data_IF_786206734977
#
_entry.id   IF_786206734977
#
_cell.length_a   1.000
_cell.length_b   1.000
_cell.length_c   1.000
_cell.angle_alpha   90.00
_cell.angle_beta   90.00
_cell.angle_gamma   90.00
#
_symmetry.space_group_name_H-M   'P 1'
#
loop_
_entity.id
_entity.type
_entity.pdbx_description
1 polymer ?
#
# COMPACT_ATOMS: atom_id res chain seq x y z
N UNK A 1 41.09 25.60 -0.40
CA UNK A 1 40.86 24.25 -1.61
C UNK A 1 41.06 23.06 -0.70
N UNK A 2 40.11 22.74 -0.57
CA UNK A 2 40.52 21.24 0.22
C UNK A 2 39.29 20.38 -0.25
N UNK A 3 39.79 19.59 -1.91
CA UNK A 3 38.72 18.61 -1.98
C UNK A 3 39.05 17.41 -0.90
N UNK A 4 37.50 16.44 -0.42
CA UNK A 4 37.43 15.65 0.35
C UNK A 4 36.02 14.93 -0.69
N UNK A 5 37.39 13.92 -1.23
CA UNK A 5 37.01 12.37 -2.08
C UNK A 5 36.11 11.93 -1.11
N UNK A 6 34.81 12.49 -1.43
CA UNK A 6 33.80 10.94 -0.82
C UNK A 6 34.02 9.48 -1.52
N UNK A 7 34.22 8.45 -1.48
CA UNK A 7 34.66 7.52 -1.85
C UNK A 7 33.43 6.75 -1.61
N UNK A 8 32.29 6.89 -2.50
CA UNK A 8 30.54 6.08 -2.46
C UNK A 8 31.11 4.58 -2.52
N UNK A 9 32.08 3.97 -1.24
CA UNK A 9 31.65 2.57 -1.10
C UNK A 9 30.38 1.80 -0.74
N UNK A 10 29.89 1.67 -2.23
CA UNK A 10 28.35 0.45 -2.28
C UNK A 10 29.16 -0.94 -1.73
N UNK A 11 28.79 -0.61 -0.43
CA UNK A 11 28.46 -1.84 0.65
C UNK A 11 27.37 -2.57 -0.02
N UNK A 12 27.42 -3.71 0.02
CA UNK A 12 26.38 -4.86 -0.67
C UNK A 12 26.27 -5.11 0.92
N UNK A 13 25.49 -4.52 1.66
CA UNK A 13 24.62 -5.53 2.70
C UNK A 13 24.14 -6.49 2.90
N UNK A 14 24.89 -7.75 3.63
CA UNK A 14 24.29 -8.91 3.18
C UNK A 14 22.72 -8.94 4.08
N UNK A 15 21.81 -9.20 3.32
CA UNK A 15 20.42 -9.38 3.98
C UNK A 15 20.65 -10.45 5.21
N UNK A 16 20.46 -9.88 6.45
CA UNK A 16 20.21 -11.02 7.92
C UNK A 16 18.64 -11.28 7.84
N UNK A 17 19.03 -12.85 7.74
CA UNK A 17 17.90 -13.95 8.05
C UNK A 17 16.25 -12.86 7.52
N UNK A 18 15.96 -13.20 6.65
CA UNK A 18 14.47 -13.02 5.72
C UNK A 18 13.50 -14.07 6.30
N UNK A 19 12.99 -14.43 8.02
CA UNK A 19 12.23 -15.17 8.34
C UNK A 19 10.75 -14.59 8.08
N UNK A 20 10.27 -15.10 7.02
CA UNK A 20 8.73 -15.15 6.77
C UNK A 20 7.57 -14.60 7.24
N UNK A 21 7.65 -13.66 6.66
CA UNK A 21 6.09 -12.43 6.90
C UNK A 21 5.32 -13.11 5.68
N UNK A 22 4.45 -13.56 6.18
CA UNK A 22 3.38 -14.31 5.15
C UNK A 22 1.58 -14.01 5.10
N UNK A 23 0.98 -13.91 4.21
CA UNK A 23 -0.08 -14.07 4.44
C UNK A 23 -1.14 -14.75 5.80
N UNK A 24 -0.70 -15.85 6.22
CA UNK A 24 -0.89 -16.54 7.39
C UNK A 24 -0.51 -16.05 8.38
N UNK A 25 0.22 -15.25 8.87
CA UNK A 25 0.45 -14.12 9.46
C UNK A 25 -0.28 -12.92 9.30
N UNK A 26 -0.80 -12.77 8.80
CA UNK A 26 -1.72 -11.15 8.19
C UNK A 26 -3.10 -12.01 8.80
N UNK A 27 -3.66 -13.01 9.01
CA UNK A 27 -4.75 -14.15 9.63
C UNK A 27 -4.16 -14.30 10.95
N UNK A 28 -2.63 -14.49 11.26
CA UNK A 28 -2.67 -14.83 12.77
C UNK A 28 -2.64 -14.01 13.72
N UNK A 29 -2.10 -12.44 12.81
CA UNK A 29 -2.25 -11.55 13.75
C UNK A 29 -3.75 -10.73 13.91
N UNK A 30 -4.71 -10.90 12.95
CA UNK A 30 -5.76 -10.45 13.16
C UNK A 30 -6.53 -11.28 14.48
N UNK A 31 -6.07 -12.69 14.40
CA UNK A 31 -6.32 -13.40 15.08
C UNK A 31 -6.02 -13.04 16.89
N UNK A 32 -4.88 -12.40 16.78
CA UNK A 32 -3.75 -11.73 18.13
C UNK A 32 -4.98 -10.62 18.65
N UNK A 33 -4.86 -9.84 17.40
CA UNK A 33 -5.83 -8.59 17.37
C UNK A 33 -7.11 -8.92 18.49
N UNK A 34 -8.08 -9.99 17.64
CA UNK A 34 -8.73 -10.56 18.28
C UNK A 34 -9.23 -10.93 19.55
N UNK A 35 -7.70 -12.12 19.78
CA UNK A 35 -7.61 -12.01 21.15
C UNK A 35 -6.39 -11.73 22.09
N UNK A 36 -6.88 -10.57 22.66
CA UNK A 36 -5.86 -9.90 23.60
C UNK A 36 -4.33 -10.83 24.55
N UNK A 37 -5.61 -11.97 24.88
CA UNK A 37 -5.45 -13.12 25.83
C UNK A 37 -3.75 -13.83 25.62
N UNK A 38 -3.98 -13.87 24.06
CA UNK A 38 -2.60 -14.76 23.05
C UNK A 38 -1.22 -13.79 23.85
N UNK A 39 -1.52 -12.29 23.49
CA UNK A 39 -0.13 -11.18 23.56
C UNK A 39 0.41 -11.75 24.75
N UNK A 40 0.15 -12.21 25.94
CA UNK A 40 0.65 -12.16 26.86
C UNK A 40 1.73 -13.33 27.02
N UNK A 41 1.80 -14.50 25.99
CA UNK A 41 3.03 -15.31 25.97
C UNK A 41 3.74 -14.91 24.92
N UNK A 42 3.85 -14.15 24.29
CA UNK A 42 5.15 -13.24 23.28
C UNK A 42 5.94 -12.45 24.19
N UNK A 43 7.43 -13.26 23.89
CA UNK A 43 8.22 -12.70 24.25
C UNK A 43 9.24 -11.33 24.00
N UNK A 44 8.98 -10.11 24.93
CA UNK A 44 9.42 -8.79 24.05
C UNK A 44 10.90 -8.59 24.52
N UNK A 45 11.57 -8.45 23.69
CA UNK A 45 12.95 -7.71 23.79
C UNK A 45 13.06 -6.64 24.11
N UNK A 46 13.96 -6.39 25.14
CA UNK A 46 13.74 -5.34 26.27
C UNK A 46 14.80 -4.37 25.16
N UNK A 47 15.40 -4.66 23.95
CA UNK A 47 15.60 -3.07 23.14
C UNK A 47 14.52 -3.05 22.67
N UNK A 48 13.25 -3.38 21.84
CA UNK A 48 12.30 -2.65 21.15
C UNK A 48 11.36 -2.05 22.25
N UNK A 49 11.25 -2.53 23.29
CA UNK A 49 10.62 -1.69 24.77
C UNK A 49 11.20 -0.25 25.14
N UNK A 50 12.65 -0.32 25.19
CA UNK A 50 12.92 0.30 25.46
C UNK A 50 13.19 1.87 24.16
N UNK A 51 13.24 1.04 23.07
CA UNK A 51 13.23 2.40 21.87
C UNK A 51 11.50 2.56 21.83
N UNK A 52 10.91 1.88 21.82
CA UNK A 52 8.77 2.39 21.85
C UNK A 52 8.70 3.27 23.29
N UNK A 53 9.60 3.35 23.91
CA UNK A 53 9.59 4.19 25.48
C UNK A 53 10.42 5.52 24.71
N UNK A 54 10.92 5.91 24.11
CA UNK A 54 11.60 7.10 23.27
C UNK A 54 10.71 7.74 22.62
N UNK A 55 9.37 7.40 21.69
CA UNK A 55 8.50 7.60 20.80
C UNK A 55 7.94 9.21 21.28
N UNK A 56 7.84 9.03 22.30
CA UNK A 56 7.30 10.55 23.08
C UNK A 56 8.09 11.35 23.78
N UNK A 57 9.56 11.34 23.64
CA UNK A 57 10.65 11.91 24.03
C UNK A 57 10.21 13.47 23.71
N UNK A 58 10.27 14.74 24.24
CA UNK A 58 10.59 15.64 23.73
C UNK A 58 11.95 16.46 23.25
N UNK A 59 12.66 15.53 22.64
CA UNK A 59 14.17 15.44 21.57
C UNK A 59 13.77 15.08 20.58
N UNK A 60 13.44 15.62 19.33
CA UNK A 60 12.89 15.08 18.22
C UNK A 60 13.83 13.98 17.72
N UNK A 61 15.37 14.30 17.92
CA UNK A 61 16.57 13.69 17.39
C UNK A 61 16.49 12.00 17.87
N UNK A 62 15.79 12.13 19.02
CA UNK A 62 15.88 10.58 19.98
C UNK A 62 14.44 9.75 19.29
N UNK A 63 13.48 10.94 19.24
CA UNK A 63 12.00 10.42 18.81
C UNK A 63 12.73 9.63 17.16
N UNK A 64 13.35 10.70 16.73
CA UNK A 64 14.17 9.72 15.07
C UNK A 64 14.68 8.42 15.24
N UNK A 65 15.74 8.50 15.88
CA UNK A 65 16.77 7.66 16.51
C UNK A 65 15.81 6.38 16.41
N UNK A 66 14.87 6.60 17.48
CA UNK A 66 14.06 5.20 17.71
C UNK A 66 13.01 4.76 16.85
N UNK A 67 12.59 5.54 16.19
CA UNK A 67 12.05 5.13 14.71
C UNK A 67 12.43 4.45 14.05
N UNK A 68 13.66 4.98 13.28
CA UNK A 68 14.62 4.20 12.62
C UNK A 68 15.55 2.88 13.07
N UNK A 69 15.55 2.75 14.47
CA UNK A 69 16.01 1.74 15.23
C UNK A 69 14.44 0.68 15.21
N UNK A 70 13.23 0.69 14.99
CA UNK A 70 12.45 0.14 14.95
C UNK A 70 11.79 -0.27 13.44
N UNK A 71 12.04 0.37 12.79
CA UNK A 71 11.78 0.39 11.51
C UNK A 71 12.88 -1.04 10.83
N UNK A 72 14.18 -0.93 11.22
CA UNK A 72 15.61 -1.17 10.53
C UNK A 72 15.44 -2.75 11.74
N UNK A 73 14.91 -2.81 12.60
CA UNK A 73 15.37 -3.95 13.90
C UNK A 73 14.27 -5.35 13.05
N UNK A 74 15.15 -6.50 13.04
CA UNK A 74 14.39 -7.48 12.80
C UNK A 74 13.71 -8.48 13.54
N UNK A 75 12.89 -7.48 14.25
CA UNK A 75 11.75 -8.11 15.14
C UNK A 75 10.33 -8.12 14.32
N UNK A 76 10.11 -9.51 14.98
CA UNK A 76 8.58 -10.07 14.85
C UNK A 76 7.27 -9.21 14.65
N UNK A 77 6.25 -8.95 13.95
CA UNK A 77 5.16 -8.43 14.43
C UNK A 77 4.27 -8.26 15.70
N UNK A 78 4.37 -9.83 15.93
CA UNK A 78 3.66 -9.90 17.39
C UNK A 78 3.91 -9.36 18.07
N UNK A 79 5.75 -9.19 18.23
CA UNK A 79 5.93 -7.88 19.57
C UNK A 79 5.68 -6.95 19.45
N UNK A 80 5.54 -5.92 18.12
CA UNK A 80 4.93 -4.83 18.22
C UNK A 80 3.65 -4.53 18.04
N UNK A 81 2.69 -6.16 18.32
CA UNK A 81 1.28 -5.99 18.79
C UNK A 81 1.39 -6.15 19.91
N UNK A 82 1.96 -6.60 20.85
CA UNK A 82 1.97 -6.59 22.27
C UNK A 82 2.51 -5.41 23.20
N UNK A 83 3.52 -4.30 22.55
CA UNK A 83 3.60 -3.34 22.57
C UNK A 83 2.42 -2.27 22.82
N UNK A 84 1.96 -2.68 21.22
CA UNK A 84 0.56 -1.18 21.21
C UNK A 84 -0.45 -1.88 22.36
N UNK A 85 -0.52 -3.64 23.02
CA UNK A 85 -1.70 -3.93 23.82
C UNK A 85 -1.45 -3.06 25.13
N UNK A 86 -0.01 -2.75 25.79
CA UNK A 86 0.29 -2.13 26.87
C UNK A 86 -0.26 -1.01 27.16
N UNK A 87 -0.82 -1.07 28.12
CA UNK A 87 -1.43 0.18 29.16
C UNK A 87 -0.61 1.52 29.53
N UNK A 88 0.50 1.62 29.34
CA UNK A 88 1.18 2.59 29.95
C UNK A 88 2.25 3.59 28.70
N UNK A 89 1.72 2.96 27.43
CA UNK A 89 1.84 3.94 26.29
C UNK A 89 1.20 5.10 26.01
N UNK A 90 1.54 6.36 25.90
CA UNK A 90 0.78 7.36 25.38
C UNK A 90 0.13 7.00 24.22
N UNK A 91 -0.80 8.51 23.89
CA UNK A 91 -0.96 8.33 22.54
C UNK A 91 -0.15 8.80 21.61
N UNK A 92 0.66 9.32 21.64
CA UNK A 92 2.09 10.04 20.41
C UNK A 92 2.74 8.80 20.66
N UNK A 93 2.94 7.54 21.57
CA UNK A 93 3.96 6.65 21.30
C UNK A 93 2.99 5.68 20.64
N UNK A 94 1.43 5.24 20.97
CA UNK A 94 0.91 4.03 20.27
C UNK A 94 1.07 4.49 18.67
N UNK A 95 0.45 6.14 18.60
CA UNK A 95 0.13 6.47 16.85
C UNK A 95 1.70 6.51 16.17
N UNK A 96 2.81 6.41 16.45
CA UNK A 96 3.87 6.42 16.11
C UNK A 96 4.39 4.83 15.63
N UNK A 97 4.15 4.03 16.90
CA UNK A 97 4.11 2.50 17.11
C UNK A 97 3.15 1.94 16.05
N UNK A 98 1.96 2.75 15.92
CA UNK A 98 1.24 2.10 14.74
C UNK A 98 1.60 2.26 13.33
N UNK A 99 2.18 3.51 13.49
CA UNK A 99 3.04 4.09 12.03
C UNK A 99 4.23 3.29 11.12
N UNK A 100 5.18 3.00 12.33
CA UNK A 100 6.07 1.74 12.06
C UNK A 100 5.64 0.58 11.93
N UNK A 101 4.69 0.54 12.29
CA UNK A 101 4.14 -1.51 12.29
C UNK A 101 3.02 -1.26 10.76
N UNK A 102 2.58 -0.31 10.71
CA UNK A 102 2.25 -0.25 9.25
C UNK A 102 3.27 0.15 8.03
N UNK A 103 4.09 0.38 8.48
CA UNK A 103 5.32 0.73 7.06
C UNK A 103 5.53 -0.75 6.91
N UNK A 104 5.82 -1.44 8.40
CA UNK A 104 6.97 -2.57 7.61
C UNK A 104 5.89 -3.86 7.40
N UNK A 105 4.80 -3.60 7.59
CA UNK A 105 3.76 -4.15 6.70
C UNK A 105 3.29 -4.39 5.24
N UNK A 106 3.39 -2.90 4.81
CA UNK A 106 3.31 -2.29 3.42
C UNK A 106 4.28 -2.44 2.33
N UNK A 107 5.56 -2.34 3.40
CA UNK A 107 7.04 -2.35 2.71
C UNK A 107 7.51 -3.33 2.67
N UNK A 108 7.09 -4.50 3.24
CA UNK A 108 7.82 -5.83 3.01
C UNK A 108 7.87 -6.49 2.17
N UNK A 109 9.18 -7.10 1.87
CA UNK A 109 9.31 -7.52 0.37
C UNK A 109 8.34 -8.62 0.18
N UNK A 110 8.17 -8.71 -0.91
CA UNK A 110 6.89 -9.48 -1.62
C UNK A 110 7.71 -10.52 -2.61
N UNK A 111 7.11 -12.26 -2.05
CA UNK A 111 7.74 -12.78 -3.00
C UNK A 111 7.37 -13.26 -4.21
N UNK A 112 8.19 -13.26 -5.38
CA UNK A 112 8.24 -13.86 -6.58
C UNK A 112 8.65 -14.76 -7.37
N UNK A 113 7.96 -15.61 -7.96
CA UNK A 113 8.67 -17.12 -9.00
C UNK A 113 9.39 -16.57 -10.00
N UNK A 114 8.61 -15.60 -11.30
CA UNK A 114 9.34 -15.13 -12.45
C UNK A 114 8.94 -15.90 -13.09
N UNK A 115 7.35 -16.09 -13.56
CA UNK A 115 7.07 -16.83 -14.56
C UNK A 115 5.97 -16.31 -15.68
N UNK A 116 5.57 -15.73 -17.15
CA UNK A 116 4.42 -15.73 -17.58
C UNK A 116 3.13 -16.53 -17.53
N UNK A 117 2.29 -16.44 -16.84
CA UNK A 117 1.09 -17.10 -17.13
C UNK A 117 -0.02 -17.31 -18.63
N UNK A 118 -0.54 -18.08 -18.47
CA UNK A 118 -1.55 -18.09 -19.27
C UNK A 118 -2.77 -17.16 -19.45
N UNK A 119 -3.74 -16.16 -19.36
CA UNK A 119 -4.58 -15.68 -19.23
C UNK A 119 -5.35 -16.63 -18.82
N UNK A 120 -6.56 -17.40 -18.20
CA UNK A 120 -7.41 -18.01 -18.09
C UNK A 120 -8.03 -18.48 -19.30
N UNK A 121 -7.72 -19.74 -20.02
CA UNK A 121 -8.16 -19.70 -21.28
C UNK A 121 -8.52 -21.61 -20.95
N UNK A 122 -7.95 -22.33 -20.00
CA UNK A 122 -8.17 -23.64 -20.13
C UNK A 122 -9.24 -24.22 -19.37
N UNK A 123 -10.26 -25.21 -19.52
CA UNK A 123 -11.01 -26.15 -18.83
C UNK A 123 -10.73 -26.96 -17.58
N UNK A 124 -8.98 -26.83 -17.49
CA UNK A 124 -8.16 -27.51 -16.60
C UNK A 124 -7.94 -26.65 -15.41
N UNK A 125 -7.63 -27.16 -13.93
CA UNK A 125 -7.95 -26.83 -13.09
C UNK A 125 -6.14 -26.31 -13.11
N UNK A 126 -5.81 -25.22 -12.26
CA UNK A 126 -4.30 -24.99 -12.44
C UNK A 126 -4.08 -23.57 -13.60
N UNK A 127 -2.53 -23.54 -13.47
CA UNK A 127 -1.95 -22.09 -13.99
C UNK A 127 -1.08 -22.78 -14.80
N UNK A 128 -1.06 -22.88 -16.17
CA UNK A 128 -0.15 -23.04 -17.46
C UNK A 128 0.96 -22.00 -17.22
N UNK A 129 2.15 -22.03 -17.30
CA UNK A 129 3.42 -21.55 -17.53
C UNK A 129 4.17 -21.13 -18.72
N UNK A 130 3.58 -20.19 -19.51
CA UNK A 130 3.87 -20.11 -20.91
C UNK A 130 5.71 -19.75 -21.05
N UNK A 131 5.87 -19.36 -20.44
CA UNK A 131 7.38 -18.40 -20.15
C UNK A 131 7.84 -18.47 -19.09
N UNK A 132 9.26 -18.43 -18.50
CA UNK A 132 9.82 -18.69 -17.71
C UNK A 132 11.01 -17.29 -17.70
N UNK A 133 10.88 -16.33 -16.97
CA UNK A 133 11.77 -15.09 -16.79
C UNK A 133 13.06 -15.24 -16.38
N UNK A 134 14.11 -15.05 -17.61
CA UNK A 134 15.57 -15.16 -17.06
C UNK A 134 16.08 -14.25 -15.59
N UNK A 135 16.89 -14.93 -15.04
CA UNK A 135 17.74 -14.44 -13.84
C UNK A 135 16.44 -13.81 -12.77
N UNK A 136 15.79 -15.18 -12.99
CA UNK A 136 14.56 -15.42 -11.68
C UNK A 136 14.69 -16.86 -11.17
N UNK A 137 13.78 -16.88 -10.21
CA UNK A 137 13.80 -18.47 -9.59
C UNK A 137 13.34 -19.53 -10.01
N UNK A 138 12.38 -19.23 -10.97
CA UNK A 138 11.56 -20.37 -11.63
C UNK A 138 13.06 -20.68 -12.82
N UNK A 139 14.04 -20.23 -13.14
CA UNK A 139 14.57 -20.44 -14.23
C UNK A 139 15.29 -21.14 -13.96
N UNK A 140 15.43 -22.32 -15.00
CA UNK A 140 16.19 -24.07 -14.97
C UNK A 140 15.31 -24.84 -14.25
N UNK A 141 13.91 -24.71 -13.22
CA UNK A 141 13.52 -25.70 -12.46
C UNK A 141 11.87 -25.69 -13.18
N UNK A 142 11.45 -24.70 -13.67
CA UNK A 142 10.30 -24.41 -14.38
C UNK A 142 10.03 -24.44 -15.82
N UNK A 143 9.24 -25.17 -16.75
CA UNK A 143 9.54 -24.97 -18.43
C UNK A 143 7.69 -24.38 -18.41
N UNK A 144 7.95 -23.66 -20.01
CA UNK A 144 7.04 -23.82 -20.45
C UNK A 144 5.68 -24.63 -20.81
N UNK A 145 4.84 -24.50 -20.66
CA UNK A 145 3.96 -26.07 -20.94
C UNK A 145 3.55 -26.54 -19.63
N UNK A 146 4.01 -26.37 -18.38
CA UNK A 146 4.17 -26.94 -17.07
C UNK A 146 2.69 -26.24 -16.62
N UNK A 147 2.03 -26.76 -15.73
CA UNK A 147 0.68 -26.45 -15.02
C UNK A 147 1.01 -26.89 -13.61
N UNK A 148 0.74 -25.76 -13.12
CA UNK A 148 0.92 -25.44 -11.53
C UNK A 148 -0.52 -26.13 -11.01
N UNK A 149 -0.08 -26.89 -9.72
CA UNK A 149 -1.99 -27.39 -9.23
C UNK A 149 -1.91 -27.01 -7.78
N UNK A 150 -0.62 -27.13 -7.24
CA UNK A 150 -0.39 -26.71 -5.57
C UNK A 150 0.60 -25.86 -5.48
N UNK A 151 0.62 -25.11 -4.03
CA UNK A 151 1.31 -24.50 -3.56
C UNK A 151 1.47 -24.81 -2.03
N UNK A 152 2.82 -25.46 -1.40
CA UNK A 152 2.92 -26.33 -0.43
C UNK A 152 1.59 -27.13 0.14
N UNK A 153 0.64 -26.82 0.56
CA UNK A 153 -0.80 -28.12 0.74
C UNK A 153 -2.09 -27.15 0.43
N UNK A 154 -1.66 -25.64 -0.34
CA UNK A 154 -2.71 -24.98 -0.85
C UNK A 154 -2.80 -25.18 -2.28
N UNK A 155 -4.33 -25.55 -2.43
CA UNK A 155 -4.48 -25.72 -4.18
C UNK A 155 -4.68 -24.18 -4.72
N UNK A 156 -4.21 -24.62 -6.28
CA UNK A 156 -4.19 -23.43 -7.04
C UNK A 156 -5.46 -23.37 -8.23
N UNK A 157 -6.49 -22.59 -8.33
CA UNK A 157 -7.18 -23.16 -9.45
C UNK A 157 -6.99 -22.03 -10.27
N UNK A 158 -6.80 -20.70 -10.36
CA UNK A 158 -6.63 -19.25 -11.04
C UNK A 158 -5.67 -18.67 -10.76
N UNK A 159 -5.19 -17.75 -11.68
CA UNK A 159 -3.67 -16.99 -11.56
C UNK A 159 -3.53 -16.05 -10.40
N UNK A 160 -4.97 -15.31 -9.98
CA UNK A 160 -5.02 -14.56 -8.72
C UNK A 160 -4.17 -15.65 -7.18
N UNK A 161 -5.05 -16.85 -7.28
CA UNK A 161 -4.78 -17.99 -6.02
C UNK A 161 -2.93 -18.25 -6.22
N UNK A 162 -2.37 -18.59 -7.35
CA UNK A 162 -0.18 -18.46 -7.50
C UNK A 162 -0.03 -16.95 -6.97
N UNK A 163 -0.74 -15.98 -7.54
CA UNK A 163 -0.23 -14.10 -7.47
C UNK A 163 -0.24 -14.36 -5.86
N UNK A 164 -1.43 -14.82 -5.21
CA UNK A 164 -1.68 -13.88 -3.28
C UNK A 164 -0.89 -14.89 -2.62
N UNK A 165 -1.00 -16.33 -2.89
CA UNK A 165 0.27 -17.78 -2.42
C UNK A 165 1.70 -16.75 -2.45
N UNK A 166 2.12 -16.74 -3.45
CA UNK A 166 3.72 -16.42 -3.46
C UNK A 166 3.80 -14.87 -3.08
N UNK A 167 2.82 -13.96 -3.74
CA UNK A 167 3.51 -12.46 -3.12
C UNK A 167 3.29 -12.37 -1.50
N UNK A 168 2.24 -13.27 -0.71
CA UNK A 168 2.52 -13.43 0.93
C UNK A 168 3.48 -13.52 1.54
N UNK A 169 4.45 -14.35 0.75
CA UNK A 169 5.64 -15.01 1.62
C UNK A 169 6.86 -14.11 1.05
N UNK A 170 8.00 -13.96 1.67
CA UNK A 170 8.97 -12.80 1.82
C UNK A 170 10.03 -13.55 0.34
N UNK A 171 10.81 -12.80 -0.08
CA UNK A 171 11.64 -13.04 -0.83
C UNK A 171 12.86 -14.25 -0.14
N UNK A 172 13.52 -15.54 -0.79
CA UNK A 172 13.82 -16.46 -0.27
C UNK A 172 13.67 -17.40 0.18
N UNK A 173 12.23 -17.22 1.10
CA UNK A 173 11.39 -18.14 0.97
C UNK A 173 11.45 -19.60 0.36
N UNK A 174 11.31 -20.89 0.56
CA UNK A 174 11.37 -21.83 -0.53
C UNK A 174 9.65 -22.21 -0.29
N UNK A 175 9.17 -22.79 -1.34
CA UNK A 175 8.09 -23.41 -1.74
C UNK A 175 8.23 -24.63 -2.43
N UNK A 176 7.40 -25.59 -2.02
CA UNK A 176 6.74 -26.42 -2.68
C UNK A 176 5.93 -26.78 -3.63
N UNK A 177 6.21 -26.27 -5.56
CA UNK A 177 5.17 -26.65 -6.73
C UNK A 177 4.40 -27.84 -6.83
N UNK A 178 3.57 -29.00 -6.92
CA UNK A 178 3.08 -29.26 -7.41
C UNK A 178 2.60 -29.08 -9.07
N UNK A 179 3.13 -29.53 -9.95
CA UNK A 179 3.30 -29.47 -11.06
C UNK A 179 2.75 -30.44 -12.13
N UNK A 180 1.40 -29.92 -13.40
CA UNK A 180 1.78 -31.19 -14.16
C UNK A 180 2.45 -30.99 -15.32
N UNK A 181 3.29 -32.04 -15.80
CA UNK A 181 4.38 -31.98 -16.70
C UNK A 181 3.91 -32.75 -18.31
N UNK A 182 3.99 -32.36 -19.36
CA UNK A 182 3.53 -33.36 -20.42
C UNK A 182 5.19 -34.54 -20.75
N UNK A 183 5.12 -35.19 -20.61
CA UNK A 183 5.72 -36.42 -21.05
C UNK A 183 6.51 -36.28 -22.26
N UNK A 184 7.89 -36.66 -22.05
CA UNK A 184 8.55 -36.53 -23.59
C UNK A 184 8.25 -37.69 -24.54
N UNK A 185 7.93 -37.95 -25.61
CA UNK A 185 7.40 -38.70 -26.20
C UNK A 185 8.55 -39.93 -26.74
N UNK A 186 8.25 -40.99 -26.39
CA UNK A 186 9.64 -41.81 -26.54
C UNK A 186 9.19 -42.22 -27.97
N UNK A 187 10.29 -42.04 -29.04
CA UNK A 187 10.76 -42.55 -30.67
C UNK A 187 9.98 -43.18 -31.39
N UNK A 188 9.72 -44.57 -30.23
CA UNK A 188 9.50 -45.68 -30.82
C UNK A 188 7.72 -46.20 -30.70
N UNK A 189 7.08 -45.47 -29.80
CA UNK A 189 5.73 -45.29 -30.23
C UNK A 189 4.94 -44.52 -31.32
N UNK A 190 5.31 -43.90 -32.60
CA UNK A 190 5.00 -43.40 -33.96
C UNK A 190 3.78 -44.10 -34.37
N UNK A 191 2.85 -45.14 -33.99
CA UNK A 191 1.76 -45.81 -34.39
C UNK A 191 0.76 -45.56 -33.16
N UNK A 192 -0.43 -45.62 -34.13
CA UNK A 192 -1.66 -45.33 -33.96
C UNK A 192 -1.94 -43.82 -33.05
N UNK A 193 -3.44 -43.92 -33.41
CA UNK A 193 -4.23 -42.70 -32.88
C UNK A 193 -4.09 -42.21 -31.57
N UNK A 194 -3.93 -42.15 -30.28
CA UNK A 194 -3.92 -41.66 -29.04
C UNK A 194 -3.58 -40.70 -28.43
N UNK A 195 -5.02 -39.31 -28.74
CA UNK A 195 -5.30 -38.43 -28.24
C UNK A 195 -4.64 -37.98 -26.72
N UNK A 196 -4.44 -38.69 -26.10
CA UNK A 196 -3.83 -38.73 -24.38
C UNK A 196 -2.70 -38.71 -24.22
N UNK A 197 -2.43 -37.39 -24.18
CA UNK A 197 -0.91 -36.92 -23.48
C UNK A 197 -1.04 -37.36 -22.43
N UNK A 198 0.15 -38.60 -21.76
CA UNK A 198 0.42 -39.04 -20.33
C UNK A 198 1.34 -37.40 -19.65
N UNK A 199 -0.08 -37.13 -18.58
CA UNK A 199 0.86 -35.97 -17.82
C UNK A 199 1.24 -36.45 -16.52
N UNK A 200 2.57 -36.36 -16.61
CA UNK A 200 3.61 -36.49 -15.42
C UNK A 200 3.12 -35.85 -14.21
N UNK A 201 2.34 -35.91 -13.14
CA UNK A 201 3.19 -35.04 -11.62
C UNK A 201 4.06 -35.13 -11.04
N UNK A 202 4.26 -33.58 -10.89
CA UNK A 202 6.11 -33.62 -10.00
C UNK A 202 5.54 -32.66 -8.94
N UNK A 203 6.91 -33.27 -8.19
CA UNK A 203 6.97 -31.56 -6.66
C UNK A 203 8.46 -31.23 -7.15
N UNK A 204 8.16 -30.27 -6.62
CA UNK A 204 9.33 -28.95 -7.09
C UNK A 204 9.63 -28.13 -6.09
N UNK A 205 10.84 -28.02 -5.19
CA UNK A 205 11.04 -26.80 -4.67
C UNK A 205 11.85 -25.91 -5.18
N UNK A 206 11.34 -24.66 -4.82
CA UNK A 206 11.78 -23.20 -5.74
C UNK A 206 11.88 -21.94 -4.83
N UNK A 207 12.85 -21.66 -4.30
CA UNK A 207 13.33 -20.24 -3.37
C UNK A 207 12.46 -19.08 -4.05
N UNK A 208 11.66 -18.37 -3.79
CA UNK A 208 11.18 -17.34 -4.40
C UNK A 208 11.97 -16.22 -4.22
N UNK A 209 11.80 -15.29 -5.34
CA UNK A 209 12.79 -13.85 -5.97
C UNK A 209 11.75 -13.32 -4.95
N UNK A 210 12.26 -11.60 -5.33
CA UNK A 210 11.40 -10.59 -4.80
C UNK A 210 10.60 -10.05 -5.91
N UNK A 211 9.04 -9.34 -5.66
CA UNK A 211 8.85 -8.35 -7.01
C UNK A 211 9.35 -7.20 -7.15
N UNK A 212 10.33 -7.05 -6.39
CA UNK A 212 11.22 -5.86 -6.96
C UNK A 212 12.33 -5.55 -8.48
N UNK A 213 12.34 -7.12 -7.84
CA UNK A 213 13.37 -7.67 -9.16
C UNK A 213 12.16 -8.17 -10.08
N UNK A 214 11.17 -8.91 -9.92
CA UNK A 214 10.27 -8.55 -11.01
C UNK A 214 9.68 -7.74 -11.75
N UNK A 215 9.51 -6.48 -11.02
CA UNK A 215 9.55 -5.39 -11.86
C UNK A 215 10.37 -4.80 -12.97
N UNK A 216 11.51 -5.20 -12.84
CA UNK A 216 12.62 -5.21 -13.97
C UNK A 216 12.28 -5.67 -15.15
N UNK A 217 11.40 -6.32 -15.32
CA UNK A 217 11.29 -7.27 -16.55
C UNK A 217 9.57 -7.00 -17.01
N UNK A 218 9.25 -4.97 -16.88
CA UNK A 218 8.18 -4.30 -17.23
C UNK A 218 6.75 -4.77 -16.01
N UNK A 219 6.37 -3.87 -15.58
CA UNK A 219 5.72 -3.62 -14.86
C UNK A 219 4.13 -4.40 -15.49
N UNK A 220 3.94 -5.01 -15.00
CA UNK A 220 2.90 -5.74 -15.41
C UNK A 220 2.16 -4.99 -14.25
N UNK A 221 1.28 -3.44 -14.49
CA UNK A 221 0.30 -2.81 -13.62
C UNK A 221 -1.06 -3.12 -13.59
N UNK A 222 -0.52 -4.42 -12.87
CA UNK A 222 -1.96 -5.76 -13.12
C UNK A 222 -3.12 -5.22 -11.83
N UNK A 223 -3.99 -4.71 -12.31
CA UNK A 223 -4.83 -4.25 -10.74
C UNK A 223 -4.55 -5.30 -9.86
N UNK A 224 -4.34 -6.85 -10.24
CA UNK A 224 -4.59 -7.80 -9.10
C UNK A 224 -3.43 -7.64 -8.24
N UNK A 225 -2.18 -7.35 -8.71
CA UNK A 225 -1.16 -7.14 -7.64
C UNK A 225 -1.60 -6.40 -6.41
N UNK A 226 -2.92 -5.40 -6.95
CA UNK A 226 -3.32 -4.75 -5.55
C UNK A 226 -4.25 -5.37 -4.87
N UNK A 227 -4.55 -7.05 -4.75
CA UNK A 227 -5.18 -7.26 -4.18
C UNK A 227 -4.36 -7.90 -2.04
N UNK A 228 -3.37 -8.13 -2.68
CA UNK A 228 -2.27 -8.24 -1.17
C UNK A 228 -2.13 -7.27 -0.66
N UNK A 229 -1.36 -6.15 -1.27
CA UNK A 229 -1.51 -5.01 -0.71
C UNK A 229 -2.79 -4.08 0.02
N UNK A 230 -4.26 -4.51 -0.90
CA UNK A 230 -5.29 -4.34 -0.44
C UNK A 230 -6.19 -4.84 0.99
N UNK A 231 -5.17 -6.01 1.32
CA UNK A 231 -5.08 -7.00 2.42
C UNK A 231 -4.50 -6.65 3.58
N UNK A 232 -3.24 -6.27 2.80
CA UNK A 232 -2.58 -5.52 3.84
C UNK A 232 -3.09 -4.44 4.57
N UNK A 233 -3.74 -3.29 4.03
CA UNK A 233 -3.91 -2.15 4.14
C UNK A 233 -5.21 -2.61 5.06
N UNK A 234 -6.33 -3.83 4.84
CA UNK A 234 -7.28 -3.55 5.79
C UNK A 234 -6.88 -4.28 6.89
N UNK A 235 -6.09 -4.97 7.32
CA UNK A 235 -5.35 -5.27 8.14
C UNK A 235 -5.13 -4.34 9.04
N UNK A 236 -4.84 -3.55 8.97
CA UNK A 236 -3.81 -2.19 9.27
C UNK A 236 -4.70 -1.13 9.62
N UNK A 237 -6.04 -1.28 8.75
CA UNK A 237 -7.41 -0.69 9.51
C UNK A 237 -7.75 -1.37 10.67
N UNK A 238 -8.49 -2.47 10.72
CA UNK A 238 -8.67 -3.08 11.51
C UNK A 238 -7.48 -3.22 13.00
N UNK A 239 -6.48 -3.21 12.74
CA UNK A 239 -5.30 -3.09 14.05
C UNK A 239 -5.64 -1.63 14.74
N UNK A 240 -5.44 -0.74 13.71
CA UNK A 240 -6.18 0.85 14.36
C UNK A 240 -7.51 1.05 14.74
N UNK A 241 -8.20 0.54 14.67
CA UNK A 241 -9.71 0.13 15.28
C UNK A 241 -9.05 -0.39 16.52
N UNK A 242 -8.92 -1.15 16.44
CA UNK A 242 -8.48 -1.88 18.04
C UNK A 242 -7.44 -1.69 18.48
N UNK A 243 -6.59 -0.86 18.30
CA UNK A 243 -5.51 -0.73 19.53
C UNK A 243 -4.98 0.75 18.84
N UNK A 244 -5.86 1.76 18.14
CA UNK A 244 -5.72 2.85 17.58
C UNK A 244 -5.85 3.78 19.30
N UNK A 245 -5.02 4.76 19.34
CA UNK A 245 -5.90 6.22 20.61
C UNK A 245 -6.67 6.24 20.24
N UNK A 246 -7.84 6.42 21.14
CA UNK A 246 -9.49 6.79 21.12
C UNK A 246 -9.40 8.04 20.86
N UNK A 247 -10.19 7.90 19.51
CA UNK A 247 -10.71 9.13 18.53
C UNK A 247 -11.20 9.93 19.62
N UNK A 248 -9.83 11.09 20.07
CA UNK A 248 -11.14 12.24 19.85
C UNK A 248 -11.78 12.67 18.55
N UNK A 249 -13.30 12.93 19.30
CA UNK A 249 -13.84 13.96 18.04
C UNK A 249 -13.08 15.22 18.28
N UNK A 250 -12.25 15.71 17.56
CA UNK A 250 -12.31 16.60 17.30
C UNK A 250 -13.52 17.72 16.69
N UNK A 251 -14.21 18.09 17.44
CA UNK A 251 -15.20 18.63 17.45
C UNK A 251 -14.90 19.74 15.68
N UNK A 252 -14.86 18.57 14.45
CA UNK A 252 -15.06 19.74 13.10
C UNK A 252 -16.00 20.78 13.37
N UNK A 253 -15.56 22.23 13.57
CA UNK A 253 -16.91 22.93 13.17
C UNK A 253 -17.01 22.47 11.39
N UNK A 254 -17.60 21.81 11.60
CA UNK A 254 -18.35 21.76 10.30
C UNK A 254 -19.52 23.06 10.30
N UNK A 255 -18.33 23.69 9.09
CA UNK A 255 -18.57 25.05 8.26
C UNK A 255 -19.97 24.14 7.65
N UNK A 256 -21.06 23.83 7.84
CA UNK A 256 -22.16 23.23 7.11
C UNK A 256 -22.67 23.94 6.07
N UNK A 257 -22.23 23.64 4.72
CA UNK A 257 -22.33 24.31 3.72
C UNK A 257 -23.77 25.25 3.83
N UNK A 258 -24.00 26.04 4.73
CA UNK A 258 -25.38 26.76 5.07
C UNK A 258 -25.12 27.32 6.45
N UNK A 259 -25.35 28.86 6.37
CA UNK A 259 -25.34 29.87 7.44
C UNK A 259 -23.95 30.17 8.27
N UNK A 260 -22.64 31.34 6.94
CA UNK A 260 -22.28 32.15 8.07
C UNK A 260 -23.55 33.28 8.20
N UNK A 261 -24.24 32.62 9.14
CA UNK A 261 -24.88 34.27 9.31
C UNK A 261 -23.97 35.36 9.77
N UNK A 262 -23.45 36.34 8.79
CA UNK A 262 -23.27 37.64 8.54
C UNK A 262 -23.60 38.41 7.59
N UNK A 263 -23.67 39.69 7.20
CA UNK A 263 -22.73 40.07 6.13
C UNK A 263 -21.59 40.91 6.19
N UNK A 264 -20.31 39.90 6.25
CA UNK A 264 -19.28 40.36 6.22
C UNK A 264 -18.31 40.96 5.29
N UNK A 265 -17.34 41.02 5.23
CA UNK A 265 -16.49 41.23 3.64
C UNK A 265 -15.77 39.86 3.49
N UNK A 266 -17.02 40.05 1.52
CA UNK A 266 -16.60 38.83 0.85
C UNK A 266 -15.63 37.89 0.51
N UNK A 267 -14.26 39.04 1.07
CA UNK A 267 -13.21 38.09 0.92
C UNK A 267 -12.63 37.56 2.03
N UNK A 268 -13.47 37.09 2.77
CA UNK A 268 -13.56 36.23 4.13
C UNK A 268 -13.95 34.89 3.42
N UNK A 269 -14.73 35.33 2.11
CA UNK A 269 -15.81 33.60 2.14
C UNK A 269 -15.21 32.47 1.94
N UNK A 270 -15.40 31.55 2.45
CA UNK A 270 -14.38 29.91 2.46
C UNK A 270 -14.12 29.70 0.98
N UNK A 271 -15.12 29.63 -0.09
CA UNK A 271 -14.66 30.00 -1.08
C UNK A 271 -13.73 30.24 -2.57
N UNK A 272 -14.01 31.52 -1.68
CA UNK A 272 -12.95 32.65 -1.96
C UNK A 272 -11.35 32.87 -1.06
N UNK A 273 -11.16 32.23 -0.50
CA UNK A 273 -9.81 31.92 0.64
C UNK A 273 -9.25 30.31 -0.11
N UNK A 274 -10.49 29.64 -0.49
CA UNK A 274 -10.01 28.41 -0.51
C UNK A 274 -9.18 28.27 -2.59
N UNK A 275 -9.94 29.08 -2.74
CA UNK A 275 -9.27 29.31 -4.54
C UNK A 275 -8.29 30.33 -4.17
N UNK A 276 -7.80 31.38 -3.65
CA UNK A 276 -6.43 31.76 -3.42
C UNK A 276 -5.33 31.74 -3.00
N UNK A 277 -6.10 30.60 -1.60
CA UNK A 277 -4.68 29.69 -1.27
C UNK A 277 -4.41 28.49 -2.89
N UNK A 278 -5.27 27.93 -3.04
CA UNK A 278 -4.66 26.96 -4.57
C UNK A 278 -4.09 28.18 -5.06
N UNK A 279 -4.24 28.90 -5.28
CA UNK A 279 -2.91 30.01 -6.24
C UNK A 279 -2.01 30.27 -5.47
N UNK A 280 -1.88 30.66 -4.61
CA UNK A 280 -0.80 31.21 -3.98
C UNK A 280 0.24 29.64 -3.75
N UNK A 281 -0.51 28.27 -3.73
CA UNK A 281 0.36 27.01 -3.67
C UNK A 281 1.06 26.76 -5.30
N UNK A 282 0.07 27.37 -6.49
CA UNK A 282 0.89 27.21 -7.65
C UNK A 282 1.55 28.50 -7.95
N UNK A 283 1.78 29.39 -7.40
CA UNK A 283 2.87 30.16 -7.83
C UNK A 283 3.88 30.04 -6.72
N UNK A 284 4.19 29.28 -5.64
CA UNK A 284 4.83 28.73 -4.92
C UNK A 284 5.68 27.41 -5.25
N UNK A 285 5.12 26.96 -6.81
CA UNK A 285 5.38 26.02 -7.45
C UNK A 285 5.53 24.88 -7.07
N UNK A 286 4.30 24.32 -5.88
CA UNK A 286 3.94 23.52 -4.81
C UNK A 286 3.62 22.46 -5.33
N UNK A 287 2.52 22.84 -6.28
CA UNK A 287 1.41 22.23 -7.14
C UNK A 287 0.96 22.71 -8.40
N UNK A 288 1.68 21.57 -9.30
CA UNK A 288 1.30 21.61 -11.26
C UNK A 288 -0.06 22.12 -11.20
N UNK A 289 0.08 23.11 -12.27
CA UNK A 289 -1.31 23.43 -12.78
C UNK A 289 -2.12 22.52 -13.30
N UNK A 290 -1.34 21.37 -14.06
CA UNK A 290 -1.60 20.25 -14.67
C UNK A 290 -2.58 19.27 -13.44
N UNK A 291 -2.34 19.40 -12.28
CA UNK A 291 -2.71 18.47 -11.68
C UNK A 291 -4.29 18.97 -10.69
N UNK A 292 -4.29 20.01 -11.23
CA UNK A 292 -5.90 21.10 -10.73
C UNK A 292 -6.87 20.04 -11.51
N UNK A 293 -8.12 20.02 -10.89
CA UNK A 293 -9.14 19.61 -11.35
C UNK A 293 -10.07 20.60 -11.79
N UNK A 294 -9.82 21.31 -12.97
CA UNK A 294 -10.48 23.01 -13.13
C UNK A 294 -11.88 22.39 -13.17
N UNK A 295 -12.60 21.14 -13.58
CA UNK A 295 -13.85 20.90 -13.43
C UNK A 295 -14.53 21.17 -12.04
N UNK A 296 -13.83 20.61 -11.24
CA UNK A 296 -14.57 21.10 -9.04
C UNK A 296 -14.61 22.57 -9.26
N UNK A 297 -13.59 23.46 -9.57
CA UNK A 297 -13.59 24.37 -9.73
C UNK A 297 -14.53 25.71 -10.00
N UNK A 298 -14.66 24.85 -11.58
CA UNK A 298 -15.71 25.80 -12.45
C UNK A 298 -17.65 25.25 -11.33
N UNK A 299 -17.41 23.82 -10.72
CA UNK A 299 -18.89 23.47 -10.44
C UNK A 299 -19.37 24.62 -9.25
N UNK A 300 -18.31 24.68 -8.63
CA UNK A 300 -18.18 25.51 -7.46
C UNK A 300 -18.44 26.88 -7.65
N UNK A 301 -18.04 27.63 -8.63
CA UNK A 301 -18.21 28.62 -9.30
C UNK A 301 -20.15 28.89 -9.90
N UNK A 302 -20.42 27.66 -10.48
CA UNK A 302 -21.89 27.48 -10.88
C UNK A 302 -22.50 27.28 -9.79
N UNK A 303 -22.24 26.77 -8.38
CA UNK A 303 -22.87 26.83 -7.52
C UNK A 303 -23.33 27.98 -6.78
N UNK A 304 -22.09 29.17 -6.42
CA UNK A 304 -22.27 30.33 -5.93
C UNK A 304 -22.66 31.23 -7.02
N UNK A 305 -22.72 30.99 -8.38
CA UNK A 305 -23.81 31.90 -9.23
C UNK A 305 -25.48 31.33 -9.01
N UNK A 306 -25.47 30.47 -8.72
CA UNK A 306 -27.05 30.03 -8.20
C UNK A 306 -27.19 30.27 -7.23
N UNK A 307 -26.66 30.61 -5.77
CA UNK A 307 -27.03 30.81 -4.37
C UNK A 307 -27.16 32.60 -4.50
N UNK A 308 -26.23 33.43 -5.31
CA UNK A 308 -26.03 34.69 -5.58
C UNK A 308 -27.81 34.92 -6.10
N UNK A 309 -28.33 34.27 -7.00
CA UNK A 309 -29.54 34.15 -7.43
C UNK A 309 -30.80 34.41 -6.59
N UNK A 310 -30.72 33.40 -5.21
CA UNK A 310 -31.77 33.24 -4.56
C UNK A 310 -32.58 34.16 -4.25
N UNK A 311 -33.89 34.17 -4.15
CA UNK A 311 -35.05 34.73 -3.81
C UNK A 311 -35.54 34.98 -2.66
N UNK A 312 -35.66 35.94 -1.82
CA UNK A 312 -36.32 36.28 -0.53
C UNK A 312 -35.05 36.73 0.63
N UNK A 313 -33.87 37.68 -0.36
CA UNK A 313 -32.86 38.32 0.53
C UNK A 313 -33.44 39.72 0.48
N UNK A 314 -32.82 40.34 1.99
CA UNK A 314 -32.52 41.72 1.78
C UNK A 314 -31.26 42.37 0.46
N UNK A 315 -31.67 43.53 0.25
CA UNK A 315 -30.30 44.35 -0.53
C UNK A 315 -29.08 43.86 -0.38
N UNK A 316 -28.54 44.43 0.79
CA UNK A 316 -27.13 43.86 1.50
C UNK A 316 -26.90 42.59 0.93
N UNK A 317 -27.46 41.37 1.36
CA UNK A 317 -27.47 39.75 1.22
C UNK A 317 -26.83 40.06 -0.47
N UNK A 318 -27.85 40.17 -1.04
CA UNK A 318 -27.23 40.46 -2.61
C UNK A 318 -26.87 40.95 -2.65
N UNK A 319 -25.92 42.16 -2.64
CA UNK A 319 -24.93 42.46 -2.61
C UNK A 319 -23.15 41.96 -2.39
N UNK A 320 -23.69 41.39 -1.04
CA UNK A 320 -23.11 40.45 -0.38
C UNK A 320 -22.43 39.17 -1.57
N UNK A 321 -23.56 38.28 -1.80
CA UNK A 321 -22.83 37.38 -2.65
C UNK A 321 -22.99 37.70 -3.69
N UNK A 322 -23.20 38.41 -4.71
CA UNK A 322 -22.96 39.10 -5.48
C UNK A 322 -20.86 39.88 -5.86
N UNK A 323 -20.69 40.33 -4.69
CA UNK A 323 -19.30 40.19 -4.79
C UNK A 323 -18.69 38.89 -3.99
N UNK A 324 -19.31 38.35 -3.75
CA UNK A 324 -18.70 36.71 -3.27
C UNK A 324 -18.24 35.75 -4.88
N UNK A 325 -19.26 36.08 -5.76
CA UNK A 325 -19.32 35.47 -7.09
C UNK A 325 -18.50 36.28 -7.95
N UNK A 326 -17.99 37.92 -7.76
CA UNK A 326 -17.40 38.34 -8.79
C UNK A 326 -15.75 38.32 -7.93
N UNK A 327 -15.26 38.10 -6.68
CA UNK A 327 -14.44 37.83 -6.29
C UNK A 327 -13.39 36.68 -6.65
N UNK A 328 -14.27 35.11 -6.54
CA UNK A 328 -14.27 33.95 -6.91
C UNK A 328 -13.89 34.14 -8.22
N UNK A 329 -14.57 34.40 -9.07
CA UNK A 329 -14.40 34.74 -10.77
C UNK A 329 -13.13 35.19 -11.06
N UNK A 330 -12.64 35.85 -10.16
CA UNK A 330 -11.43 36.95 -10.09
C UNK A 330 -10.08 35.85 -10.23
N UNK A 331 -10.06 35.55 -9.33
CA UNK A 331 -9.31 34.75 -8.65
C UNK A 331 -8.95 33.39 -9.39
N UNK A 332 -10.01 32.70 -9.97
CA UNK A 332 -10.32 31.77 -11.00
C UNK A 332 -9.89 32.13 -12.60
N UNK A 333 -10.11 33.61 -12.60
CA UNK A 333 -9.90 33.51 -13.98
C UNK A 333 -8.14 34.28 -14.12
N UNK A 334 -7.70 34.54 -12.82
CA UNK A 334 -6.10 35.25 -12.50
C UNK A 334 -4.94 33.69 -12.34
N UNK A 335 -5.87 32.30 -11.87
CA UNK A 335 -5.49 31.09 -12.14
C UNK A 335 -5.17 30.57 -13.27
N UNK A 336 -5.99 30.61 -14.27
CA UNK A 336 -6.19 30.11 -15.00
C UNK A 336 -5.41 31.16 -16.49
N UNK A 337 -5.25 32.38 -16.62
CA UNK A 337 -4.46 32.83 -17.28
C UNK A 337 -3.25 33.03 -16.96
N UNK A 338 -2.34 32.69 -15.90
CA UNK A 338 -1.41 32.69 -15.57
C UNK A 338 -0.29 33.49 -15.60
N UNK A 339 -0.98 34.93 -15.51
CA UNK A 339 -0.15 36.38 -15.25
C UNK A 339 -0.77 37.04 -13.66
#
# INVERSE_FOLDING_TARGET
MVLVMFTCMIMSCPCPDARAQSLAEIDQLLQLLSRRDMLGNISLDPQLLEKAMLLDSDDLSVRIKAEQFLLSTPAEHEQFLVLLSMERMGNEQRHRLLTILRHRILMAPRGALGIVMEPRNGMLAGIEVMEVLRGMPAEGILRAGDRITHIDQQEVRINSDLIEIIQSMPPGHEVQLSILRRKPRAPERLQADDRQQELAQMSITVALGSVDQLDRFGSNDNPRTNRVLMERRDLLRHAEAVLGPVAIEIPVFQQTPGLVAGEGDPRNHPEVQSIRQFRRLIQLDVVDRADMNTNELQKIFTQLQVWAKEEGQTPSSRQYRRAVVQLYAEELRMMLSGT
#
